data_IF_707519537387
#
_entry.id   IF_707519537387
#
_cell.length_a   1.000
_cell.length_b   1.000
_cell.length_c   1.000
_cell.angle_alpha   90.00
_cell.angle_beta   90.00
_cell.angle_gamma   90.00
#
_symmetry.space_group_name_H-M   'P 1'
#
loop_
_entity.id
_entity.type
_entity.pdbx_description
1 polymer ?
#
# COMPACT_ATOMS: atom_id res chain seq x y z
N UNK A 1 -32.46 24.89 -25.28
CA UNK A 1 -32.38 24.49 -24.03
C UNK A 1 -31.17 22.59 -24.05
N UNK A 2 -30.69 23.00 -23.30
CA UNK A 2 -29.16 21.99 -23.36
C UNK A 2 -27.77 22.30 -23.87
N UNK A 3 -27.42 22.92 -23.33
CA UNK A 3 -25.70 23.26 -23.20
C UNK A 3 -25.56 23.52 -21.51
N UNK A 4 -26.17 22.98 -20.57
CA UNK A 4 -25.76 23.23 -19.20
C UNK A 4 -25.11 21.98 -18.22
N UNK A 5 -25.34 20.85 -18.49
CA UNK A 5 -25.04 19.84 -18.48
C UNK A 5 -23.70 19.08 -18.37
N UNK A 6 -22.42 19.94 -19.16
CA UNK A 6 -21.52 19.69 -19.49
C UNK A 6 -20.13 19.85 -18.57
N UNK A 7 -20.76 20.95 -18.17
CA UNK A 7 -19.62 21.85 -17.44
C UNK A 7 -19.36 21.01 -15.68
N UNK A 8 -20.22 20.50 -15.12
CA UNK A 8 -20.20 19.62 -13.70
C UNK A 8 -19.30 18.77 -13.98
N UNK A 9 -19.39 17.79 -14.88
CA UNK A 9 -18.10 16.55 -15.13
C UNK A 9 -16.76 17.32 -15.51
N UNK A 10 -16.39 17.99 -16.09
CA UNK A 10 -15.41 19.13 -16.33
C UNK A 10 -14.72 19.55 -14.87
N UNK A 11 -15.62 19.76 -13.89
CA UNK A 11 -14.91 19.91 -12.33
C UNK A 11 -14.79 18.86 -11.57
N UNK A 12 -15.96 17.99 -11.45
CA UNK A 12 -15.60 16.70 -11.01
C UNK A 12 -14.02 16.10 -11.49
N UNK A 13 -13.52 15.60 -12.81
CA UNK A 13 -13.04 15.33 -13.20
C UNK A 13 -11.25 15.79 -12.59
N UNK A 14 -11.71 17.17 -13.16
CA UNK A 14 -10.55 18.43 -12.66
C UNK A 14 -9.76 17.99 -11.01
N UNK A 15 -10.93 18.03 -10.33
CA UNK A 15 -10.70 17.34 -8.80
C UNK A 15 -9.92 16.11 -8.78
N UNK A 16 -10.67 15.27 -9.01
CA UNK A 16 -10.28 14.14 -8.98
C UNK A 16 -8.61 13.46 -9.50
N UNK A 17 -8.25 14.37 -10.14
CA UNK A 17 -6.77 14.45 -11.13
C UNK A 17 -5.89 15.02 -10.45
N UNK A 18 -6.25 16.35 -9.66
CA UNK A 18 -5.58 16.81 -9.04
C UNK A 18 -4.98 16.51 -7.51
N UNK A 19 -6.15 15.65 -6.84
CA UNK A 19 -5.64 14.79 -5.97
C UNK A 19 -5.00 13.59 -6.47
N UNK A 20 -5.33 12.60 -7.67
CA UNK A 20 -4.68 11.69 -7.99
C UNK A 20 -2.91 12.01 -8.55
N UNK A 21 -2.61 12.97 -8.93
CA UNK A 21 -1.75 14.01 -9.33
C UNK A 21 -0.46 14.19 -7.96
N UNK A 22 -1.48 14.63 -6.99
CA UNK A 22 -0.44 14.63 -5.68
C UNK A 22 -0.36 13.56 -5.02
N UNK A 23 -1.02 12.31 -5.40
CA UNK A 23 -0.53 10.93 -4.58
C UNK A 23 0.65 10.75 -5.61
N UNK A 24 0.37 10.58 -6.66
CA UNK A 24 1.59 10.09 -7.58
C UNK A 24 2.93 11.30 -7.30
N UNK A 25 2.48 12.69 -7.04
CA UNK A 25 3.79 13.17 -6.59
C UNK A 25 4.80 12.58 -5.35
N UNK A 26 3.57 12.89 -4.66
CA UNK A 26 4.10 12.44 -2.72
C UNK A 26 4.49 11.16 -2.89
N UNK A 27 3.90 10.04 -3.91
CA UNK A 27 4.88 8.70 -4.29
C UNK A 27 6.09 8.70 -5.16
N UNK A 28 6.22 9.32 -5.95
CA UNK A 28 7.14 9.26 -7.27
C UNK A 28 8.43 10.11 -6.52
N UNK A 29 8.26 11.42 -7.48
CA UNK A 29 9.52 12.21 -7.59
C UNK A 29 9.96 12.75 -5.50
N UNK A 30 8.54 12.31 -4.58
CA UNK A 30 8.97 13.41 -3.18
C UNK A 30 9.29 12.39 -2.59
N UNK A 31 8.89 10.88 -2.65
CA UNK A 31 9.75 9.60 -1.61
C UNK A 31 11.14 9.61 -2.53
N UNK A 32 11.31 8.85 -3.75
CA UNK A 32 12.62 9.15 -4.43
C UNK A 32 13.78 10.28 -4.26
N UNK A 33 13.30 11.62 -3.80
CA UNK A 33 13.20 13.11 -3.99
C UNK A 33 14.01 12.72 -2.32
N UNK A 34 13.58 12.52 -1.16
CA UNK A 34 13.69 12.17 0.30
C UNK A 34 15.04 10.63 0.04
N UNK A 35 14.96 9.84 -0.20
CA UNK A 35 16.38 9.07 -0.27
C UNK A 35 17.71 9.19 -1.05
N UNK A 36 17.70 9.88 -2.15
CA UNK A 36 18.12 10.57 -3.23
C UNK A 36 18.91 11.56 -2.83
N UNK A 37 18.44 12.58 -1.88
CA UNK A 37 19.16 13.50 -1.33
C UNK A 37 19.32 13.19 0.42
N UNK A 38 19.58 12.01 0.73
CA UNK A 38 19.41 11.81 2.17
C UNK A 38 19.14 12.20 3.52
N UNK A 39 17.86 12.96 2.66
CA UNK A 39 17.06 13.71 4.10
C UNK A 39 16.67 12.72 4.87
N UNK A 40 17.04 13.68 6.18
CA UNK A 40 16.55 12.29 7.43
C UNK A 40 15.17 12.23 7.79
N UNK A 41 15.08 11.05 8.13
CA UNK A 41 13.61 10.48 8.80
C UNK A 41 13.20 11.45 9.55
N UNK A 42 12.76 12.94 9.22
CA UNK A 42 11.68 13.43 10.28
C UNK A 42 10.67 13.58 9.94
N UNK A 43 10.40 14.88 9.32
CA UNK A 43 9.06 15.97 8.95
C UNK A 43 8.75 15.27 7.52
N UNK A 44 10.01 14.93 7.09
CA UNK A 44 9.27 14.57 5.63
C UNK A 44 8.44 13.09 5.24
N UNK A 45 8.31 12.63 6.46
CA UNK A 45 8.34 11.26 6.38
C UNK A 45 6.75 11.23 6.78
N UNK A 46 6.69 12.32 7.65
CA UNK A 46 5.00 12.61 8.31
C UNK A 46 4.32 13.27 7.69
N UNK A 47 5.18 14.02 6.87
CA UNK A 47 4.10 14.81 5.24
C UNK A 47 3.54 13.64 4.50
N UNK A 48 4.91 12.99 3.94
CA UNK A 48 4.50 11.69 2.96
C UNK A 48 3.44 10.73 3.90
N UNK A 49 2.80 10.45 4.90
CA UNK A 49 1.87 9.30 5.13
C UNK A 49 0.81 10.20 6.03
N UNK A 50 0.83 11.29 6.28
CA UNK A 50 -0.57 12.50 6.53
C UNK A 50 -1.25 12.72 5.59
N UNK A 51 0.08 13.17 4.21
CA UNK A 51 -0.14 13.56 2.87
C UNK A 51 -1.31 12.54 1.73
N UNK A 52 -0.75 11.26 2.03
CA UNK A 52 -1.46 10.02 1.47
C UNK A 52 -2.36 9.45 1.53
N UNK A 53 -2.39 9.55 2.83
CA UNK A 53 -3.80 9.08 3.91
C UNK A 53 -5.05 10.37 3.61
N UNK A 54 -4.72 11.36 3.94
CA UNK A 54 -5.49 12.74 3.28
C UNK A 54 -5.87 12.50 1.95
N UNK A 55 -5.19 12.24 1.31
CA UNK A 55 -5.55 11.99 -0.33
C UNK A 55 -6.33 10.94 -0.55
N UNK A 56 -6.16 10.06 -0.18
CA UNK A 56 -6.48 8.50 -0.59
C UNK A 56 -8.23 8.55 0.38
N UNK A 57 -8.08 8.59 1.11
CA UNK A 57 -9.63 8.98 1.97
C UNK A 57 -10.64 9.72 1.51
N UNK A 58 -9.68 11.14 0.74
CA UNK A 58 -10.61 12.32 0.06
C UNK A 58 -11.30 11.89 -1.27
N UNK A 59 -10.20 10.79 -1.75
CA UNK A 59 -10.29 10.39 -3.57
C UNK A 59 -11.68 8.88 -3.36
N UNK A 60 -11.52 8.50 -2.16
CA UNK A 60 -12.44 7.12 -1.58
C UNK A 60 -14.22 7.86 -1.43
N UNK A 61 -13.48 9.42 -0.54
CA UNK A 61 -15.08 9.94 -0.71
C UNK A 61 -15.75 10.63 -1.73
N UNK A 62 -15.02 10.87 -2.52
CA UNK A 62 -15.08 12.34 -3.48
C UNK A 62 -15.47 10.88 -4.51
N UNK A 63 -15.20 10.00 -4.45
CA UNK A 63 -15.51 8.47 -6.09
C UNK A 63 -16.36 8.06 -5.33
N UNK A 64 -17.28 7.92 -4.35
CA UNK A 64 -18.29 6.89 -3.08
C UNK A 64 -19.31 6.70 -3.93
N UNK A 65 -19.60 7.09 -4.73
CA UNK A 65 -21.10 6.65 -5.83
C UNK A 65 -20.10 5.66 -6.85
N UNK A 66 -18.92 5.14 -7.25
CA UNK A 66 -17.82 5.13 -8.28
C UNK A 66 -17.31 4.11 -7.70
N UNK A 67 -16.94 3.75 -6.79
CA UNK A 67 -15.82 2.89 -5.89
C UNK A 67 -15.92 1.86 -6.63
N UNK A 68 -16.76 0.83 -7.04
CA UNK A 68 -16.60 -0.19 -7.64
C UNK A 68 -15.72 -0.16 -8.96
N UNK A 69 -16.13 0.98 -9.76
CA UNK A 69 -15.32 1.06 -10.74
C UNK A 69 -13.54 1.35 -10.99
N UNK A 70 -14.05 1.77 -9.25
CA UNK A 70 -12.19 1.48 -9.21
C UNK A 70 -11.54 0.56 -8.38
N UNK A 71 -12.03 -0.96 -8.16
CA UNK A 71 -11.93 -1.94 -7.35
C UNK A 71 -11.58 -2.06 -5.86
N UNK A 72 -12.66 -0.56 -5.57
CA UNK A 72 -12.71 -0.01 -4.12
C UNK A 72 -13.96 -1.00 -3.51
N UNK A 73 -13.78 -1.89 -2.79
CA UNK A 73 -15.13 -2.40 -1.82
C UNK A 73 -15.26 -1.86 -0.45
N UNK A 74 -16.49 -2.40 0.39
CA UNK A 74 -16.37 -2.23 1.73
C UNK A 74 -15.36 -2.42 2.08
N UNK A 75 -14.78 -4.15 2.47
CA UNK A 75 -13.73 -4.43 2.83
C UNK A 75 -12.45 -3.67 2.38
N UNK A 76 -12.53 -2.65 1.58
CA UNK A 76 -11.02 -1.84 1.16
C UNK A 76 -11.26 -0.59 2.03
N UNK A 77 -12.18 -0.16 2.15
CA UNK A 77 -12.77 1.29 2.80
C UNK A 77 -12.49 0.45 4.51
N UNK A 78 -12.87 -0.01 4.81
CA UNK A 78 -12.82 -0.76 6.26
C UNK A 78 -11.15 -1.31 6.25
N UNK A 79 -10.29 -1.68 5.67
CA UNK A 79 -8.93 -1.58 6.16
C UNK A 79 -8.22 -0.38 5.90
N UNK A 80 -8.57 0.84 5.24
CA UNK A 80 -8.14 1.81 5.19
C UNK A 80 -8.50 2.59 6.47
N UNK A 81 -9.38 2.40 7.25
CA UNK A 81 -9.80 3.32 8.11
C UNK A 81 -9.19 2.46 9.68
N UNK A 82 -9.07 1.16 9.27
CA UNK A 82 -8.60 0.28 10.58
C UNK A 82 -7.29 0.37 10.43
N UNK A 83 -6.89 0.19 9.59
CA UNK A 83 -5.01 -0.05 9.82
C UNK A 83 -4.11 0.67 9.60
N UNK A 84 -3.97 2.45 9.49
CA UNK A 84 -3.54 3.22 9.39
C UNK A 84 -3.35 3.93 10.62
N UNK A 85 -4.70 3.66 11.46
CA UNK A 85 -4.14 4.40 13.21
C UNK A 85 -3.46 3.43 13.53
N UNK A 86 -3.86 2.08 13.34
CA UNK A 86 -3.25 0.79 14.41
C UNK A 86 -2.01 0.65 13.93
N UNK A 87 -1.54 1.13 12.76
CA UNK A 87 0.12 0.95 12.41
C UNK A 87 0.81 1.86 13.77
N UNK A 88 -0.03 2.93 14.07
CA UNK A 88 0.39 4.44 15.04
C UNK A 88 0.75 3.78 16.95
N UNK A 89 -0.40 2.96 16.84
CA UNK A 89 -0.40 2.00 17.90
C UNK A 89 0.51 0.91 17.73
N UNK A 90 1.07 0.43 16.82
CA UNK A 90 2.01 -0.75 16.61
C UNK A 90 3.73 0.37 16.53
N UNK A 91 3.74 0.77 15.99
CA UNK A 91 5.07 2.24 16.22
C UNK A 91 5.47 2.21 17.92
N UNK A 92 4.53 2.64 18.67
CA UNK A 92 4.43 2.56 20.39
C UNK A 92 4.72 1.59 20.75
N UNK A 93 3.96 0.34 20.58
CA UNK A 93 4.22 -0.99 20.91
C UNK A 93 5.76 -1.76 20.89
N UNK A 94 6.16 -1.37 19.60
CA UNK A 94 8.01 -1.20 19.60
C UNK A 94 8.90 -0.27 20.08
N UNK A 95 8.46 0.47 20.90
CA UNK A 95 8.89 1.24 21.65
C UNK A 95 9.63 2.54 20.35
N UNK A 96 9.79 2.23 19.21
CA UNK A 96 10.24 3.44 18.21
C UNK A 96 10.55 4.56 18.33
N UNK A 97 11.39 5.33 18.73
CA UNK A 97 11.36 6.65 18.27
C UNK A 97 11.21 7.35 17.28
N UNK A 98 9.90 6.81 16.75
CA UNK A 98 8.61 7.60 15.34
C UNK A 98 8.07 9.15 15.69
N UNK A 99 7.67 9.69 15.10
CA UNK A 99 7.28 10.84 14.95
C UNK A 99 5.77 10.79 14.83
N UNK A 100 4.81 9.68 14.47
CA UNK A 100 3.86 9.16 13.82
C UNK A 100 3.15 8.08 15.02
N UNK A 101 4.33 7.57 16.17
CA UNK A 101 3.70 6.92 17.40
C UNK A 101 2.81 7.61 17.82
N UNK A 102 1.72 6.90 18.16
CA UNK A 102 0.75 7.23 18.79
C UNK A 102 1.06 7.47 20.65
N UNK A 103 0.74 9.01 21.52
CA UNK A 103 -0.35 9.78 21.16
C UNK A 103 0.37 11.04 20.48
N UNK A 104 1.52 10.94 19.84
CA UNK A 104 2.12 12.28 19.50
C UNK A 104 1.35 13.17 18.47
N UNK A 105 1.27 14.80 18.22
CA UNK A 105 0.38 15.27 17.09
C UNK A 105 0.19 14.44 15.82
N UNK A 106 1.31 14.35 15.62
CA UNK A 106 1.63 13.53 13.88
C UNK A 106 0.36 12.43 13.88
N UNK A 107 0.73 11.91 14.89
CA UNK A 107 -0.04 10.37 15.07
C UNK A 107 -1.65 10.72 15.30
N UNK A 108 -2.19 11.99 16.11
CA UNK A 108 -3.26 12.11 16.88
C UNK A 108 -3.73 12.58 15.36
N UNK A 109 -3.22 13.42 14.19
CA UNK A 109 -3.88 14.00 13.19
C UNK A 109 -4.66 12.55 11.88
N UNK A 110 -3.39 11.59 11.90
CA UNK A 110 -4.07 10.38 11.30
C UNK A 110 -5.42 9.80 12.27
N UNK A 111 -5.29 9.49 13.51
CA UNK A 111 -6.74 9.24 13.96
C UNK A 111 -8.37 10.04 13.92
N UNK A 112 -7.50 11.45 13.29
CA UNK A 112 -8.53 12.26 13.01
C UNK A 112 -9.20 12.08 11.86
N UNK A 113 -8.22 12.37 10.95
CA UNK A 113 -8.81 12.03 9.60
C UNK A 113 -9.14 10.47 9.39
N UNK A 114 -9.11 9.36 10.12
CA UNK A 114 -9.51 8.10 10.29
C UNK A 114 -11.17 8.21 10.79
N UNK A 115 -11.24 8.97 12.21
CA UNK A 115 -12.84 8.98 12.83
C UNK A 115 -13.77 10.15 11.66
N UNK A 116 -12.90 11.00 10.89
CA UNK A 116 -13.87 12.06 10.04
C UNK A 116 -14.24 11.02 9.09
N UNK A 117 -13.32 10.58 8.07
CA UNK A 117 -13.39 9.52 7.71
C UNK A 117 -14.72 8.20 7.93
N UNK A 118 -14.60 7.76 8.66
CA UNK A 118 -14.92 7.12 9.37
C UNK A 118 -16.66 7.67 9.52
N UNK A 119 -17.24 8.43 9.91
CA UNK A 119 -18.17 9.71 10.23
C UNK A 119 -18.63 9.59 8.55
N UNK A 120 -17.91 10.10 7.46
CA UNK A 120 -18.88 10.63 6.58
C UNK A 120 -18.59 9.25 5.82
N UNK A 121 -18.06 7.62 5.79
CA UNK A 121 -18.46 6.98 5.30
C UNK A 121 -19.94 6.31 5.81
N UNK A 122 -20.09 6.16 7.57
CA UNK A 122 -21.43 5.81 7.94
C UNK A 122 -22.41 6.88 7.50
N UNK A 123 -22.35 7.72 7.23
CA UNK A 123 -23.37 8.83 7.14
C UNK A 123 -23.79 8.09 5.24
N UNK A 124 -22.79 7.48 4.34
CA UNK A 124 -23.29 7.14 3.17
C UNK A 124 -22.99 6.11 3.16
N UNK A 125 -22.80 4.92 3.64
CA UNK A 125 -23.32 3.38 3.45
C UNK A 125 -24.32 3.10 3.02
N UNK A 126 -24.76 3.56 2.51
CA UNK A 126 -25.94 2.91 1.72
C UNK A 126 -25.42 3.17 0.19
N UNK A 127 -24.54 3.76 -0.20
CA UNK A 127 -23.83 4.25 -1.13
C UNK A 127 -22.75 2.96 -1.69
N UNK A 128 -22.30 2.41 -0.44
CA UNK A 128 -20.80 1.77 -0.63
C UNK A 128 -20.89 0.27 -1.26
N UNK A 129 -20.32 -0.21 -2.16
CA UNK A 129 -20.18 -1.65 -2.56
C UNK A 129 -20.69 -2.35 -1.86
N UNK A 130 -21.59 -3.42 -1.45
CA UNK A 130 -21.83 -4.56 -0.61
C UNK A 130 -20.79 -5.76 -0.37
N UNK A 131 -20.00 -6.39 0.92
CA UNK A 131 -19.45 -7.02 0.96
C UNK A 131 -20.01 -8.41 0.26
N UNK A 132 -19.58 -9.05 -0.94
CA UNK A 132 -19.91 -10.59 -1.25
C UNK A 132 -18.77 -11.16 -0.49
N UNK A 133 -19.04 -12.39 -0.20
CA UNK A 133 -18.72 -13.70 0.03
C UNK A 133 -17.30 -14.13 -0.64
N UNK A 134 -17.47 -13.80 -1.89
CA UNK A 134 -15.98 -14.23 -2.87
C UNK A 134 -15.54 -13.42 -2.82
N UNK A 135 -15.20 -11.76 -2.16
CA UNK A 135 -14.44 -11.12 -1.66
C UNK A 135 -13.73 -11.24 -0.47
N UNK A 136 -14.70 -11.94 0.61
CA UNK A 136 -13.67 -12.73 1.72
C UNK A 136 -13.08 -13.43 1.51
N UNK A 137 -13.19 -14.75 0.15
CA UNK A 137 -12.20 -16.02 -0.23
C UNK A 137 -11.14 -15.12 -0.81
N UNK A 138 -11.48 -14.12 -1.59
CA UNK A 138 -10.09 -13.34 -1.86
C UNK A 138 -9.29 -12.58 -0.90
N UNK A 139 -9.59 -12.43 0.23
CA UNK A 139 -8.69 -12.33 0.89
C UNK A 139 -8.04 -13.11 1.71
N UNK A 140 -8.08 -14.59 2.26
CA UNK A 140 -7.71 -15.48 2.08
C UNK A 140 -6.76 -15.74 1.19
N UNK A 141 -7.06 -15.91 -0.32
CA UNK A 141 -5.67 -16.28 -1.53
C UNK A 141 -5.32 -14.73 -1.55
N UNK A 142 -5.10 -13.55 -1.05
CA UNK A 142 -4.53 -12.65 -1.03
C UNK A 142 -3.23 -13.18 0.11
N UNK A 143 -3.43 -13.38 1.01
CA UNK A 143 -2.67 -13.59 2.32
C UNK A 143 -1.90 -14.66 1.59
N UNK A 144 -2.36 -15.77 1.48
CA UNK A 144 -1.41 -16.96 1.01
C UNK A 144 -0.70 -17.03 -0.18
N UNK A 145 -1.67 -15.71 -1.78
CA UNK A 145 -0.30 -15.16 -2.48
C UNK A 145 1.13 -14.55 -2.13
N UNK A 146 0.87 -13.77 -1.56
CA UNK A 146 1.34 -12.96 -0.49
C UNK A 146 3.05 -13.86 0.53
N UNK A 147 1.97 -14.64 0.54
CA UNK A 147 3.11 -15.90 1.79
C UNK A 147 4.12 -16.06 0.48
N UNK A 148 3.22 -17.18 -0.35
CA UNK A 148 3.95 -17.85 -1.19
C UNK A 148 5.31 -16.87 -2.42
N UNK A 149 4.68 -15.81 -2.69
CA UNK A 149 5.28 -15.08 -3.62
C UNK A 149 6.50 -14.34 -2.65
N UNK A 150 6.35 -13.91 -0.83
CA UNK A 150 7.58 -14.11 -0.17
C UNK A 150 8.94 -15.46 -0.16
N UNK A 151 8.19 -16.45 -0.12
CA UNK A 151 8.78 -17.77 -0.06
C UNK A 151 9.71 -17.84 -1.05
N UNK A 152 8.97 -18.11 -2.36
CA UNK A 152 9.68 -17.35 -3.66
C UNK A 152 10.74 -16.43 -3.77
N UNK A 153 10.51 -15.38 -3.05
CA UNK A 153 11.74 -14.48 -3.56
C UNK A 153 12.50 -14.51 -2.63
N UNK A 154 12.28 -15.17 -1.48
CA UNK A 154 13.16 -15.69 -0.65
C UNK A 154 14.83 -15.76 -1.15
N UNK A 155 14.93 -16.58 -2.02
CA UNK A 155 16.40 -16.98 -2.45
C UNK A 155 16.87 -15.64 -2.77
N UNK A 156 16.32 -14.97 -4.20
CA UNK A 156 17.26 -13.80 -4.19
C UNK A 156 17.30 -12.58 -2.87
N UNK A 157 16.51 -12.69 -2.06
CA UNK A 157 16.44 -11.79 -1.40
C UNK A 157 17.51 -12.01 -0.51
N UNK A 158 18.15 -13.56 -0.39
CA UNK A 158 19.19 -13.98 0.49
C UNK A 158 20.57 -13.07 0.09
N UNK A 159 20.41 -12.85 -1.23
CA UNK A 159 22.10 -12.58 -1.61
C UNK A 159 21.88 -10.94 -0.77
N UNK A 160 21.24 -10.04 -0.58
CA UNK A 160 20.90 -9.16 0.14
C UNK A 160 21.52 -8.83 1.38
N UNK A 161 21.41 -9.96 2.28
CA UNK A 161 21.72 -10.21 3.46
C UNK A 161 23.16 -10.48 3.98
N UNK A 162 23.97 -9.66 4.52
CA UNK A 162 25.07 -9.73 5.07
C UNK A 162 25.58 -10.81 5.65
N UNK A 163 26.77 -11.19 6.09
CA UNK A 163 27.16 -11.91 6.91
C UNK A 163 27.23 -11.16 8.16
N UNK A 164 27.66 -10.00 8.38
CA UNK A 164 27.48 -9.32 10.21
C UNK A 164 25.67 -9.72 10.53
N UNK A 165 24.93 -9.88 9.83
CA UNK A 165 23.45 -9.71 9.93
C UNK A 165 23.21 -11.20 10.74
N UNK A 166 23.69 -12.56 9.93
CA UNK A 166 23.71 -13.60 10.43
C UNK A 166 24.24 -13.84 11.80
N UNK A 167 25.35 -13.45 12.28
CA UNK A 167 25.68 -13.62 13.31
C UNK A 167 25.16 -13.46 14.48
N UNK A 168 24.09 -12.61 14.40
CA UNK A 168 23.12 -12.46 15.51
C UNK A 168 21.63 -13.91 15.66
N UNK A 169 22.30 -14.97 15.55
CA UNK A 169 21.56 -15.82 16.13
C UNK A 169 20.21 -16.03 16.98
N UNK A 170 20.46 -14.72 17.88
CA UNK A 170 19.23 -14.20 18.48
C UNK A 170 17.81 -13.30 17.19
N UNK A 171 17.96 -13.64 16.27
CA UNK A 171 17.24 -13.34 15.13
C UNK A 171 15.82 -14.09 15.52
N UNK A 172 15.48 -15.49 15.02
CA UNK A 172 15.23 -15.71 14.62
C UNK A 172 14.16 -15.98 15.66
N UNK A 173 14.04 -16.23 16.80
CA UNK A 173 13.37 -16.29 18.32
C UNK A 173 12.89 -14.88 18.73
N UNK A 174 13.56 -14.00 18.30
CA UNK A 174 12.62 -12.65 17.96
C UNK A 174 11.67 -12.21 16.86
N UNK A 175 11.74 -12.43 15.89
CA UNK A 175 11.10 -12.11 14.63
C UNK A 175 10.36 -12.98 14.13
N UNK A 176 10.20 -14.37 14.51
CA UNK A 176 8.55 -14.98 14.78
C UNK A 176 7.55 -14.30 15.09
N UNK A 177 7.39 -14.47 16.71
CA UNK A 177 6.56 -13.50 17.03
C UNK A 177 6.18 -11.49 16.88
N UNK A 178 6.97 -11.27 15.82
CA UNK A 178 6.77 -9.96 15.14
C UNK A 178 5.89 -10.11 13.60
N UNK A 179 6.02 -11.39 13.06
CA UNK A 179 5.59 -10.96 12.02
C UNK A 179 4.02 -10.65 12.04
N UNK A 180 3.38 -11.26 12.90
CA UNK A 180 1.61 -10.44 13.04
C UNK A 180 1.73 -8.85 13.27
N UNK A 181 2.61 -8.42 14.37
CA UNK A 181 2.76 -7.11 14.40
C UNK A 181 2.94 -6.68 12.93
N UNK A 182 4.08 -7.32 12.47
CA UNK A 182 4.95 -6.26 11.07
C UNK A 182 3.54 -6.35 10.29
N UNK A 183 2.75 -7.66 9.71
CA UNK A 183 1.59 -7.70 8.71
C UNK A 183 0.56 -6.50 8.84
N UNK A 184 0.15 -6.50 10.32
CA UNK A 184 -1.05 -5.32 10.93
C UNK A 184 -0.28 -3.80 10.65
N UNK A 185 0.97 -3.80 10.93
CA UNK A 185 1.70 -2.29 10.42
C UNK A 185 1.96 -2.12 9.21
N UNK A 186 2.38 -3.31 8.01
CA UNK A 186 2.90 -3.12 6.63
C UNK A 186 1.06 -2.66 6.08
N UNK A 187 0.09 -3.34 6.30
CA UNK A 187 -1.21 -3.24 5.75
C UNK A 187 -1.61 -2.18 6.14
N UNK A 188 -0.76 -1.48 7.49
CA UNK A 188 -1.56 0.37 7.20
C UNK A 188 -0.68 1.22 6.81
N UNK A 189 1.05 0.92 6.68
CA UNK A 189 2.03 1.53 6.17
C UNK A 189 2.01 1.73 4.73
N UNK A 190 2.51 0.12 3.95
CA UNK A 190 2.70 0.06 2.94
C UNK A 190 1.28 -0.05 1.95
N UNK A 191 0.39 -1.21 2.01
CA UNK A 191 -0.73 -1.22 1.61
C UNK A 191 -1.64 0.10 1.50
N UNK A 192 -2.01 0.65 2.43
CA UNK A 192 -2.90 1.94 2.68
C UNK A 192 -2.96 2.90 1.73
N UNK A 193 -1.03 3.08 1.38
CA UNK A 193 -1.04 4.12 1.12
C UNK A 193 -0.38 4.33 -0.59
N UNK A 194 -0.55 2.48 -1.01
CA UNK A 194 -0.18 2.34 -2.44
C UNK A 194 -1.47 1.75 -3.23
N UNK A 195 -1.99 0.70 -2.55
CA UNK A 195 -3.01 -0.12 -3.19
C UNK A 195 -4.20 0.62 -3.81
N UNK A 196 -4.69 1.69 -2.99
CA UNK A 196 -5.75 2.71 -3.81
C UNK A 196 -4.75 3.27 -4.51
N UNK A 197 -3.77 4.12 -5.07
CA UNK A 197 -3.15 4.48 -5.85
C UNK A 197 -3.05 4.17 -7.05
N UNK A 198 -2.62 2.74 -6.94
CA UNK A 198 -2.16 2.34 -8.24
C UNK A 198 -3.37 1.31 -8.83
N UNK A 199 -3.91 0.19 -7.70
CA UNK A 199 -4.48 -1.05 -8.28
C UNK A 199 -5.92 -0.20 -8.35
N UNK A 200 -5.97 0.83 -7.48
CA UNK A 200 -7.72 1.68 -7.38
C UNK A 200 -7.78 2.34 -8.22
N UNK A 201 -7.59 3.55 -7.89
CA UNK A 201 -7.79 5.04 -9.27
C UNK A 201 -7.11 5.26 -9.98
N UNK A 202 -5.67 4.91 -9.90
CA UNK A 202 -5.01 4.36 -11.26
C UNK A 202 -5.97 3.71 -12.38
N UNK A 203 -6.13 2.34 -11.75
CA UNK A 203 -6.47 0.91 -12.31
C UNK A 203 -8.00 1.77 -12.97
N UNK A 204 -8.85 2.02 -12.01
CA UNK A 204 -9.82 2.65 -12.42
C UNK A 204 -10.17 4.03 -13.87
N UNK A 205 -9.09 4.75 -13.28
CA UNK A 205 -9.37 6.20 -14.45
C UNK A 205 -8.63 5.56 -16.17
N UNK A 206 -7.51 4.76 -16.02
CA UNK A 206 -6.76 3.62 -17.00
C UNK A 206 -7.56 3.07 -17.88
N UNK A 207 -9.32 2.45 -17.28
CA UNK A 207 -10.15 1.36 -17.31
C UNK A 207 -11.22 2.52 -18.30
N UNK A 208 -11.46 3.52 -17.66
CA UNK A 208 -12.34 4.15 -18.31
C UNK A 208 -11.92 5.38 -19.49
N UNK A 209 -10.43 5.29 -19.39
CA UNK A 209 -9.47 5.42 -20.98
C UNK A 209 -10.00 4.38 -22.07
N UNK A 210 -10.39 3.29 -21.56
CA UNK A 210 -10.56 2.02 -22.48
C UNK A 210 -9.58 1.73 -22.98
N UNK A 211 -8.13 1.66 -22.04
CA UNK A 211 -7.22 0.54 -22.25
C UNK A 211 -7.57 -1.02 -21.71
N UNK A 212 -7.07 -1.70 -22.50
CA UNK A 212 -7.22 -2.98 -21.99
C UNK A 212 -6.67 -3.48 -20.77
N UNK A 213 -7.22 -4.21 -20.19
CA UNK A 213 -6.81 -4.80 -18.33
C UNK A 213 -5.63 -5.59 -18.33
N UNK A 214 -4.94 -6.32 -19.74
CA UNK A 214 -3.56 -6.87 -19.27
C UNK A 214 -2.44 -5.28 -19.26
N UNK A 215 -2.73 -4.42 -20.05
CA UNK A 215 -2.34 -3.45 -20.67
C UNK A 215 -1.57 -2.22 -19.22
N UNK A 216 -3.13 -2.11 -18.65
CA UNK A 216 -3.06 -1.16 -17.28
C UNK A 216 -2.06 -2.51 -16.21
N UNK A 217 -2.41 -2.93 -16.15
CA UNK A 217 -1.44 -4.41 -15.41
C UNK A 217 0.05 -4.04 -15.54
N UNK A 218 0.43 -4.38 -16.85
CA UNK A 218 1.61 -4.37 -16.90
C UNK A 218 2.47 -2.86 -16.98
N UNK A 219 1.56 -1.78 -17.14
CA UNK A 219 2.04 -0.73 -16.98
C UNK A 219 2.29 -0.16 -15.49
N UNK A 220 1.24 -0.37 -14.86
CA UNK A 220 1.08 -0.70 -13.03
C UNK A 220 2.19 -1.14 -12.28
N UNK A 221 2.96 -2.49 -12.47
CA UNK A 221 3.28 -2.83 -12.35
C UNK A 221 5.07 -2.40 -12.59
N UNK A 222 5.39 -1.70 -14.16
CA UNK A 222 6.32 -0.73 -14.39
C UNK A 222 6.56 0.44 -13.43
N UNK A 223 5.03 1.44 -13.60
CA UNK A 223 5.13 2.81 -12.92
C UNK A 223 5.50 2.39 -11.44
N UNK A 224 5.13 1.32 -10.63
CA UNK A 224 5.03 0.57 -9.11
C UNK A 224 6.26 0.25 -8.81
N UNK A 225 7.40 -0.06 -10.08
CA UNK A 225 8.76 -0.25 -10.03
C UNK A 225 9.31 0.85 -9.77
N UNK A 226 9.18 1.98 -10.41
CA UNK A 226 9.32 3.19 -11.01
C UNK A 226 9.54 3.89 -9.59
N UNK A 227 8.49 3.83 -8.67
CA UNK A 227 8.02 4.30 -7.38
C UNK A 227 8.88 3.65 -6.51
N UNK A 228 10.00 3.08 -6.98
CA UNK A 228 11.09 2.40 -5.93
C UNK A 228 12.14 2.23 -6.59
N UNK A 229 12.53 3.77 -7.27
CA UNK A 229 13.94 3.63 -7.69
C UNK A 229 15.34 4.18 -6.99
N UNK A 230 14.75 4.34 -5.76
CA UNK A 230 15.82 4.79 -4.82
C UNK A 230 16.37 3.48 -4.25
N UNK A 231 15.85 1.96 -4.93
CA UNK A 231 16.74 0.68 -4.09
C UNK A 231 18.08 0.71 -5.18
N UNK A 232 18.12 1.55 -6.66
CA UNK A 232 18.68 1.34 -7.29
C UNK A 232 20.37 1.37 -6.71
N UNK A 233 20.25 2.07 -5.66
CA UNK A 233 21.80 2.76 -5.19
C UNK A 233 21.47 1.31 -3.91
N UNK A 234 21.19 0.62 -3.01
CA UNK A 234 21.13 0.04 -2.18
C UNK A 234 20.33 -1.34 -1.92
N UNK A 235 19.55 -1.70 -2.82
CA UNK A 235 19.45 -2.87 -3.35
C UNK A 235 18.82 -3.39 -4.37
N UNK A 236 19.01 -3.76 -5.33
CA UNK A 236 19.45 -4.28 -6.91
C UNK A 236 18.40 -4.92 -7.00
N UNK A 237 18.59 -6.34 -6.08
CA UNK A 237 17.85 -7.07 -6.47
C UNK A 237 16.78 -6.85 -6.12
N UNK A 238 16.43 -5.93 -5.04
CA UNK A 238 14.87 -5.36 -4.51
C UNK A 238 14.28 -4.53 -5.80
N UNK A 239 14.81 -3.64 -6.38
CA UNK A 239 14.47 -2.98 -7.41
C UNK A 239 14.27 -3.69 -8.62
N UNK A 240 14.93 -4.91 -9.28
CA UNK A 240 14.97 -5.23 -10.35
C UNK A 240 14.16 -7.09 -10.31
N UNK A 241 13.71 -7.42 -9.45
CA UNK A 241 13.73 -8.90 -9.14
C UNK A 241 12.40 -8.71 -7.79
N UNK A 242 12.35 -8.42 -6.70
CA UNK A 242 11.13 -8.42 -5.73
C UNK A 242 9.98 -7.18 -6.09
N UNK A 243 10.54 -5.79 -6.66
CA UNK A 243 9.44 -4.91 -6.55
C UNK A 243 8.78 -5.45 -7.46
N UNK A 244 9.09 -5.71 -8.82
CA UNK A 244 8.24 -6.17 -10.27
C UNK A 244 7.46 -7.44 -9.81
N UNK A 245 8.16 -8.94 -9.19
CA UNK A 245 7.28 -9.84 -9.54
C UNK A 245 6.23 -9.53 -8.23
N UNK A 246 6.47 -8.78 -6.86
CA UNK A 246 5.46 -8.31 -6.18
C UNK A 246 4.34 -7.44 -6.76
N UNK A 247 4.65 -6.56 -7.61
CA UNK A 247 3.45 -5.37 -8.27
C UNK A 247 2.93 -6.52 -9.38
N UNK A 248 3.29 -7.50 -9.85
CA UNK A 248 2.52 -8.06 -10.81
C UNK A 248 1.68 -9.06 -10.31
N UNK A 249 2.15 -9.75 -8.89
CA UNK A 249 0.88 -10.68 -8.33
C UNK A 249 -0.22 -9.59 -7.39
N UNK A 250 0.59 -8.70 -7.07
CA UNK A 250 -1.16 -7.42 -6.57
C UNK A 250 -1.65 -7.14 -7.64
N UNK A 251 -1.16 -6.66 -8.84
CA UNK A 251 -1.82 -6.29 -9.95
C UNK A 251 -2.73 -7.12 -10.61
N UNK A 252 -2.32 -8.55 -10.39
CA UNK A 252 -3.17 -9.79 -10.63
C UNK A 252 -4.29 -10.01 -9.62
N UNK A 253 -3.93 -10.28 -8.69
CA UNK A 253 -4.66 -10.35 -7.48
C UNK A 253 -6.25 -9.08 -7.46
N UNK A 254 -6.02 -7.80 -7.71
CA UNK A 254 -6.76 -6.50 -7.55
C UNK A 254 -7.62 -7.16 -9.38
N UNK A 255 -6.91 -6.98 -10.21
CA UNK A 255 -7.97 -7.30 -11.46
C UNK A 255 -8.32 -8.63 -11.31
N UNK A 256 -7.97 -9.74 -10.90
CA UNK A 256 -8.95 -10.98 -10.80
C UNK A 256 -10.25 -11.35 -9.73
N UNK A 257 -9.86 -10.87 -8.64
CA UNK A 257 -10.70 -9.89 -7.17
C UNK A 257 -11.69 -9.26 -7.43
N UNK A 258 -11.84 -8.12 -8.21
CA UNK A 258 -11.70 -6.91 -8.72
C UNK A 258 -12.50 -5.85 -6.82
N UNK A 259 -11.24 -6.35 -6.18
CA UNK A 259 -11.24 -5.36 -5.08
C UNK A 259 -9.94 -5.18 -4.30
N UNK A 260 -9.67 -4.25 -4.20
CA UNK A 260 -7.69 -3.91 -4.00
C UNK A 260 -7.89 -4.89 -2.69
N UNK A 261 -8.53 -5.27 -1.86
CA UNK A 261 -8.49 -5.81 -0.03
C UNK A 261 -7.56 -7.37 -0.43
N UNK A 262 -7.87 -7.80 -1.46
CA UNK A 262 -6.58 -8.71 -2.11
C UNK A 262 -5.47 -8.48 -1.73
N UNK A 263 -5.54 -7.64 -2.55
CA UNK A 263 -4.01 -7.04 -3.17
C UNK A 263 -3.41 -6.36 -2.10
N UNK A 264 -3.69 -5.87 -0.97
CA UNK A 264 -3.63 -5.28 0.76
C UNK A 264 -3.37 -6.27 1.37
N UNK A 265 -3.76 -7.29 1.38
CA UNK A 265 -3.35 -7.88 2.72
C UNK A 265 -2.08 -9.06 1.60
N UNK A 266 -2.19 -9.02 0.29
CA UNK A 266 -1.01 -10.11 0.35
C UNK A 266 0.12 -8.81 0.24
N UNK A 267 0.16 -7.74 0.11
CA UNK A 267 1.08 -6.86 0.09
C UNK A 267 1.31 -7.15 1.41
N UNK A 268 0.61 -6.66 2.45
CA UNK A 268 1.25 -6.29 4.03
C UNK A 268 1.98 -7.77 4.03
N UNK A 269 0.92 -8.87 3.86
CA UNK A 269 1.91 -10.42 3.91
C UNK A 269 2.69 -10.51 3.18
N UNK A 270 3.59 -10.31 2.58
CA UNK A 270 4.55 -10.36 1.41
C UNK A 270 5.92 -9.39 2.06
N UNK A 271 5.58 -8.21 2.58
CA UNK A 271 6.15 -7.03 3.50
C UNK A 271 6.57 -7.80 4.63
N UNK A 272 5.61 -8.15 5.54
CA UNK A 272 6.04 -9.02 6.96
C UNK A 272 6.57 -9.78 6.73
N UNK A 273 6.95 -10.79 6.05
CA UNK A 273 7.36 -12.17 5.85
C UNK A 273 8.53 -12.50 5.33
N UNK A 274 8.99 -11.33 4.02
CA UNK A 274 9.97 -11.47 3.59
C UNK A 274 10.78 -11.60 3.83
N UNK A 275 11.75 -10.26 5.02
CA UNK A 275 12.31 -10.34 5.44
C UNK A 275 13.18 -11.46 6.13
N UNK A 276 12.10 -12.47 6.87
CA UNK A 276 12.62 -13.16 7.77
C UNK A 276 12.45 -14.89 6.66
N UNK A 277 12.06 -15.12 5.82
CA UNK A 277 12.16 -15.54 4.76
C UNK A 277 13.92 -15.74 4.13
N UNK A 278 14.21 -14.73 3.57
CA UNK A 278 15.56 -14.01 3.12
C UNK A 278 16.21 -14.55 4.27
N UNK A 279 16.55 -13.74 5.48
CA UNK A 279 17.34 -14.10 6.33
C UNK A 279 17.54 -15.65 6.62
N UNK A 280 16.26 -16.75 6.94
CA UNK A 280 16.48 -17.90 6.87
C UNK A 280 17.12 -18.91 6.12
N UNK A 281 16.56 -18.50 4.47
CA UNK A 281 17.45 -18.85 3.20
C UNK A 281 19.18 -18.35 3.04
N UNK A 282 19.12 -17.14 3.66
CA UNK A 282 21.06 -16.81 4.03
C UNK A 282 21.30 -17.56 5.00
N UNK A 283 20.77 -17.58 5.83
CA UNK A 283 21.48 -18.67 6.78
C UNK A 283 22.05 -20.27 6.59
N UNK A 284 20.70 -20.90 5.57
CA UNK A 284 20.85 -22.39 4.79
C UNK A 284 21.69 -21.98 3.87
N UNK A 285 22.31 -20.95 3.05
CA UNK A 285 22.84 -20.84 1.62
C UNK A 285 24.10 -20.56 2.47
N UNK A 286 24.44 -19.94 3.24
CA UNK A 286 25.69 -19.48 3.91
C UNK A 286 26.46 -20.45 5.08
N UNK A 287 25.70 -21.51 5.80
CA UNK A 287 25.78 -22.34 7.07
C UNK A 287 25.96 -23.64 6.23
#
# INVERSE_FOLDING_TARGET
>A
MNQTLDNSGSKHQRVFWFALLGLLILRIPFLTGMHFFNIQWTWTDIIFDIGTYLLTTFLVWWEIDHLADYHIDTLAVIIVILFKPIQTLILRYWGLNHLLKFPSIPGMIIWLIAIVFSIAMWRKRSRLPGIKPVNLGWLFIGALAGLVTAIVLSFPMSFQITTDLLSYRYFIDKFLPQILPSFVYQIGYAAVSEEPLFRGFLWGYLSKLKWREHWIWLFQAGLFTLSHFYYLNTNLISIWIIVPVGALVFGWLAWRSRTIASSMVAHGMMNATGYAFGYLMALWRLG
#
